data_IF_467947837267
#
_entry.id   IF_467947837267
#
_cell.length_a   1.000
_cell.length_b   1.000
_cell.length_c   1.000
_cell.angle_alpha   90.00
_cell.angle_beta   90.00
_cell.angle_gamma   90.00
#
_symmetry.space_group_name_H-M   'P 1'
#
loop_
_entity.id
_entity.type
_entity.pdbx_description
1 polymer ?
#
# COMPACT_ATOMS: atom_id res chain seq x y z
N UNK A 1 -47.76 -44.10 -1.99
CA UNK A 1 -48.42 -42.56 -2.09
C UNK A 1 -47.59 -42.31 -1.28
N UNK A 2 -46.32 -41.30 -1.13
CA UNK A 2 -44.49 -41.44 -0.45
C UNK A 2 -45.40 -40.57 0.87
N UNK A 3 -44.35 -40.70 1.77
CA UNK A 3 -43.87 -40.11 3.31
C UNK A 3 -43.36 -38.89 3.15
N UNK A 4 -43.62 -38.11 4.07
CA UNK A 4 -42.90 -36.60 3.64
C UNK A 4 -41.71 -36.98 4.84
N UNK A 5 -41.23 -36.08 4.20
CA UNK A 5 -39.34 -35.91 5.20
C UNK A 5 -38.80 -34.45 5.05
N UNK A 6 -39.76 -34.15 6.25
CA UNK A 6 -38.64 -32.45 6.46
C UNK A 6 -37.46 -33.00 7.25
N UNK A 7 -36.26 -32.81 6.82
CA UNK A 7 -35.23 -32.16 7.81
C UNK A 7 -34.15 -31.30 7.17
N UNK A 8 -34.05 -30.10 7.21
CA UNK A 8 -33.16 -29.19 7.71
C UNK A 8 -32.09 -28.90 6.25
N UNK A 9 -32.18 -27.72 5.51
CA UNK A 9 -30.66 -27.18 4.79
C UNK A 9 -29.85 -27.19 6.10
N UNK A 10 -28.59 -28.15 5.74
CA UNK A 10 -27.45 -28.18 6.77
C UNK A 10 -26.45 -26.85 6.41
N UNK A 11 -26.38 -26.50 7.34
CA UNK A 11 -24.97 -25.20 7.60
C UNK A 11 -24.58 -24.50 6.56
N UNK A 12 -25.35 -23.36 6.65
CA UNK A 12 -24.69 -21.75 6.12
C UNK A 12 -23.34 -21.75 6.12
N UNK A 13 -22.51 -21.89 5.05
CA UNK A 13 -21.02 -21.54 5.36
C UNK A 13 -20.76 -19.96 6.15
N UNK A 14 -20.72 -19.59 6.87
CA UNK A 14 -20.83 -18.55 7.61
C UNK A 14 -19.55 -18.17 6.43
N UNK A 15 -19.95 -17.06 5.82
CA UNK A 15 -19.65 -15.92 4.77
C UNK A 15 -18.70 -15.25 5.75
N UNK A 16 -17.68 -15.01 6.34
CA UNK A 16 -17.02 -14.12 7.57
C UNK A 16 -16.88 -13.14 6.74
N UNK A 17 -18.14 -12.41 7.23
CA UNK A 17 -18.94 -11.08 6.46
C UNK A 17 -17.74 -10.15 6.73
N UNK A 18 -16.82 -9.76 5.67
CA UNK A 18 -15.79 -9.05 5.35
C UNK A 18 -16.04 -7.81 6.22
N UNK A 19 -16.01 -7.27 7.20
CA UNK A 19 -16.63 -6.05 7.86
C UNK A 19 -15.47 -5.05 7.53
N UNK A 20 -15.10 -4.53 6.37
CA UNK A 20 -14.76 -3.68 5.55
C UNK A 20 -15.86 -2.27 5.55
N UNK A 21 -15.68 -1.23 6.74
CA UNK A 21 -16.27 -0.14 6.40
C UNK A 21 -15.27 0.86 5.72
N UNK A 22 -15.99 1.98 4.20
CA UNK A 22 -15.25 2.89 4.05
C UNK A 22 -15.25 4.05 4.63
N UNK A 23 -13.69 4.53 4.98
CA UNK A 23 -13.66 5.89 5.84
C UNK A 23 -13.99 7.41 4.87
N UNK A 24 -12.95 7.29 3.72
CA UNK A 24 -12.79 8.56 2.77
C UNK A 24 -12.21 7.91 1.25
N UNK A 25 -12.21 8.76 0.63
CA UNK A 25 -11.00 8.66 -0.94
C UNK A 25 -10.54 10.32 -0.67
N UNK A 26 -9.44 10.04 -1.25
CA UNK A 26 -8.17 11.39 -0.70
C UNK A 26 -8.07 11.55 -2.30
N UNK A 27 -8.11 12.37 -3.16
CA UNK A 27 -8.22 12.17 -4.54
C UNK A 27 -7.54 13.68 -4.79
N UNK A 28 -6.66 14.00 -6.14
CA UNK A 28 -5.60 15.12 -6.30
C UNK A 28 -5.35 14.55 -7.74
N UNK A 29 -4.63 15.85 -8.01
CA UNK A 29 -3.95 15.47 -9.53
C UNK A 29 -2.66 14.35 -9.23
N UNK A 30 -1.76 14.02 -8.12
CA UNK A 30 -1.08 13.43 -8.23
C UNK A 30 -1.14 11.96 -7.75
N UNK A 31 -2.20 11.69 -6.91
CA UNK A 31 -2.66 10.35 -6.34
C UNK A 31 -4.25 10.39 -6.10
N UNK A 32 -5.51 9.21 -5.86
CA UNK A 32 -6.39 8.92 -5.64
C UNK A 32 -6.33 7.33 -4.37
N UNK A 33 -6.37 7.37 -3.78
CA UNK A 33 -6.35 7.07 -2.12
C UNK A 33 -7.48 6.25 -1.91
N UNK A 34 -8.29 5.51 -1.52
CA UNK A 34 -9.23 4.74 -0.85
C UNK A 34 -8.92 4.41 0.38
N UNK A 35 -9.67 4.67 2.00
CA UNK A 35 -9.15 4.05 2.97
C UNK A 35 -10.37 3.69 3.79
N UNK A 36 -10.07 2.52 4.16
CA UNK A 36 -11.28 1.49 4.70
C UNK A 36 -11.06 1.09 6.27
N UNK A 37 -11.68 1.11 7.15
CA UNK A 37 -11.60 0.37 8.45
C UNK A 37 -11.95 -1.08 7.85
N UNK A 38 -10.92 -2.31 8.16
CA UNK A 38 -10.94 -3.52 8.10
C UNK A 38 -11.12 -4.00 9.58
N UNK A 39 -11.86 -5.12 9.94
CA UNK A 39 -12.32 -5.66 11.27
C UNK A 39 -12.55 -7.29 11.16
N UNK A 40 -12.03 -7.70 9.77
CA UNK A 40 -11.81 -9.37 9.59
C UNK A 40 -10.92 -9.80 9.86
N UNK A 41 -9.86 -9.22 10.48
CA UNK A 41 -8.85 -9.76 11.28
C UNK A 41 -8.50 -9.95 12.50
N UNK A 42 -7.53 -10.04 13.23
CA UNK A 42 -7.18 -10.41 14.84
C UNK A 42 -7.67 -8.82 15.51
N UNK A 43 -7.84 -8.13 14.73
CA UNK A 43 -7.86 -6.31 15.43
C UNK A 43 -8.24 -5.53 14.09
N UNK A 44 -8.63 -4.34 14.62
CA UNK A 44 -8.89 -3.51 13.69
C UNK A 44 -8.09 -3.02 13.18
N UNK A 45 -7.65 -2.82 11.76
CA UNK A 45 -6.85 -2.37 10.90
C UNK A 45 -6.73 -1.21 9.88
N UNK A 46 -6.41 -0.57 9.13
CA UNK A 46 -6.66 0.73 7.97
C UNK A 46 -6.41 -0.31 6.99
N UNK A 47 -7.66 -0.38 5.91
CA UNK A 47 -7.16 -0.69 4.60
C UNK A 47 -7.31 0.65 3.84
N UNK A 48 -5.48 0.85 3.41
CA UNK A 48 -5.08 1.92 2.06
C UNK A 48 -4.55 1.32 1.16
N UNK A 49 -6.06 1.67 0.11
CA UNK A 49 -6.09 0.81 -1.42
C UNK A 49 -5.45 2.10 -2.16
N UNK A 50 -4.28 1.96 -3.28
CA UNK A 50 -4.53 2.82 -4.12
C UNK A 50 -5.37 2.80 -5.45
N UNK A 51 -6.31 3.67 -5.42
CA UNK A 51 -7.45 3.59 -6.92
C UNK A 51 -7.12 3.60 -8.05
N UNK A 52 -5.99 3.97 -8.68
CA UNK A 52 -5.41 3.63 -10.06
C UNK A 52 -5.25 2.42 -10.23
N UNK A 53 -4.06 1.83 -9.39
CA UNK A 53 -3.63 0.45 -9.50
C UNK A 53 -3.82 -0.60 -9.01
N UNK A 54 -5.03 -0.49 -8.01
CA UNK A 54 -5.51 -1.62 -6.91
C UNK A 54 -4.63 -1.82 -6.38
N UNK A 55 -3.32 -1.73 -5.90
CA UNK A 55 -2.57 -2.29 -5.08
C UNK A 55 -2.94 -1.47 -3.90
N UNK A 56 -3.16 -2.20 -2.52
CA UNK A 56 -3.18 -1.74 -1.29
C UNK A 56 -2.14 -2.65 -0.43
N UNK A 57 -2.28 -1.98 0.97
CA UNK A 57 -1.89 -2.41 2.40
C UNK A 57 -2.61 -2.25 3.49
N UNK A 58 -2.53 -2.92 4.17
CA UNK A 58 -3.36 -3.16 5.67
C UNK A 58 -2.42 -2.77 6.67
N UNK A 59 -2.47 -1.13 7.34
CA UNK A 59 -2.13 -0.95 9.05
C UNK A 59 -2.26 -0.81 9.68
N UNK A 60 -1.72 -1.72 11.03
CA UNK A 60 -1.88 -2.30 11.87
C UNK A 60 -2.09 -0.32 13.06
N UNK A 61 -2.72 -0.92 14.23
CA UNK A 61 -2.75 0.28 14.94
C UNK A 61 -1.25 0.95 15.49
N UNK A 62 -0.12 -0.33 15.41
CA UNK A 62 1.23 0.04 15.76
C UNK A 62 1.31 0.50 14.62
N UNK A 63 1.40 -0.30 13.76
CA UNK A 63 2.06 0.58 12.43
C UNK A 63 1.25 2.21 12.06
N UNK A 64 0.25 2.43 12.14
CA UNK A 64 0.02 3.88 12.58
C UNK A 64 0.66 5.10 13.18
N UNK A 65 0.72 3.86 14.39
CA UNK A 65 1.21 4.71 15.80
C UNK A 65 2.53 5.03 14.88
N UNK A 66 3.72 4.00 14.66
CA UNK A 66 5.37 4.02 14.17
C UNK A 66 4.90 5.61 12.88
N UNK A 67 4.09 5.88 11.88
CA UNK A 67 3.69 6.35 11.17
C UNK A 67 3.73 8.14 11.63
N UNK A 68 2.80 8.39 12.66
CA UNK A 68 2.76 9.45 13.35
C UNK A 68 4.43 9.95 13.84
N UNK A 69 5.03 9.33 13.95
CA UNK A 69 6.50 9.55 14.97
C UNK A 69 8.02 9.26 13.89
N UNK A 70 6.99 8.75 12.73
CA UNK A 70 8.33 8.93 11.58
C UNK A 70 9.21 10.19 11.54
N UNK A 71 10.70 10.57 11.24
CA UNK A 71 11.25 11.62 10.82
C UNK A 71 10.96 12.12 9.53
N UNK A 72 11.29 12.95 8.69
CA UNK A 72 11.27 13.53 7.45
C UNK A 72 11.84 12.56 6.33
N UNK A 73 13.12 12.02 7.03
CA UNK A 73 14.11 10.89 6.53
C UNK A 73 13.32 9.75 6.42
N UNK A 74 12.46 9.08 7.04
CA UNK A 74 11.67 7.95 7.25
C UNK A 74 11.00 8.33 6.63
N UNK A 75 9.59 9.57 5.79
CA UNK A 75 8.95 9.61 5.16
C UNK A 75 8.88 9.69 3.59
N UNK A 76 10.62 10.37 3.19
CA UNK A 76 11.40 10.31 2.22
C UNK A 76 11.56 9.19 1.65
N UNK A 77 11.82 7.73 2.14
CA UNK A 77 12.22 6.94 2.18
C UNK A 77 11.04 5.48 1.57
N UNK A 78 10.13 6.30 2.26
CA UNK A 78 8.85 5.80 2.15
C UNK A 78 8.37 6.12 0.84
N UNK A 79 7.74 7.14 0.29
CA UNK A 79 7.87 7.74 -0.93
C UNK A 79 8.76 7.55 -1.70
N UNK A 80 9.60 7.26 -1.40
CA UNK A 80 10.26 6.31 -2.62
C UNK A 80 10.34 5.08 -3.04
N UNK A 81 9.08 4.71 -3.12
CA UNK A 81 8.92 3.15 -3.47
C UNK A 81 8.02 3.14 -4.75
N UNK A 82 8.12 2.17 -5.31
CA UNK A 82 7.59 1.78 -6.69
C UNK A 82 7.65 2.51 -7.58
N UNK A 83 6.64 3.27 -8.21
CA UNK A 83 6.20 4.01 -9.26
C UNK A 83 7.21 5.47 -9.20
N UNK A 84 7.55 5.61 -7.84
CA UNK A 84 8.16 6.87 -7.39
C UNK A 84 9.44 6.85 -6.61
N UNK A 85 10.24 5.65 -6.89
CA UNK A 85 11.88 5.43 -7.16
C UNK A 85 11.79 7.23 -8.06
N UNK A 86 12.76 7.76 -7.64
CA UNK A 86 13.44 8.79 -8.22
C UNK A 86 14.14 7.49 -9.78
N UNK A 87 14.12 8.22 -10.79
CA UNK A 87 14.55 7.80 -11.76
C UNK A 87 16.04 7.73 -11.81
N UNK A 88 16.87 7.45 -10.77
CA UNK A 88 18.17 7.78 -10.95
C UNK A 88 18.93 7.55 -11.99
N UNK A 89 19.09 8.96 -13.04
CA UNK A 89 19.40 8.82 -13.91
C UNK A 89 21.05 8.43 -13.78
N UNK A 90 21.58 7.35 -13.99
CA UNK A 90 22.81 6.82 -13.73
C UNK A 90 24.11 8.04 -14.69
N UNK A 91 23.86 8.48 -15.46
CA UNK A 91 24.15 9.73 -16.00
C UNK A 91 25.22 10.87 -15.08
N UNK A 92 24.56 11.24 -14.12
CA UNK A 92 24.97 12.36 -12.93
C UNK A 92 26.21 12.17 -11.98
N UNK A 93 26.98 10.42 -12.27
CA UNK A 93 28.20 10.14 -11.85
C UNK A 93 29.11 10.10 -13.21
N UNK A 94 29.24 10.53 -13.91
CA UNK A 94 30.01 10.82 -15.08
C UNK A 94 30.70 12.12 -15.32
N UNK A 95 30.57 12.82 -14.36
CA UNK A 95 31.87 13.96 -14.14
C UNK A 95 33.26 13.68 -14.82
N UNK A 96 33.16 14.04 -15.72
CA UNK A 96 34.39 14.51 -16.93
C UNK A 96 35.69 15.02 -15.68
N UNK A 97 36.36 13.54 -15.48
CA UNK A 97 37.67 14.35 -14.62
C UNK A 97 38.46 15.48 -15.92
N UNK A 98 39.16 16.32 -15.32
CA UNK A 98 39.51 17.20 -15.92
C UNK A 98 40.74 16.79 -17.34
N UNK A 99 40.63 16.97 -18.00
CA UNK A 99 41.89 16.51 -19.22
C UNK A 99 43.27 17.06 -18.80
N UNK A 100 44.59 16.06 -18.36
CA UNK A 100 45.26 16.17 -18.52
C UNK A 100 45.62 15.76 -19.73
N UNK A 101 46.29 16.98 -19.95
CA UNK A 101 47.22 17.59 -21.66
C UNK A 101 48.77 17.66 -21.31
N UNK A 102 49.38 17.13 -21.77
CA UNK A 102 50.93 16.94 -22.20
C UNK A 102 51.72 16.32 -21.06
N UNK A 103 52.56 15.32 -21.21
CA UNK A 103 53.74 16.15 -22.31
C UNK A 103 54.33 14.75 -22.83
N UNK A 104 55.23 14.99 -24.32
CA UNK A 104 55.84 13.82 -25.30
C UNK A 104 57.29 13.77 -24.53
N UNK A 105 58.02 12.44 -24.51
CA UNK A 105 59.29 12.60 -25.31
C UNK A 105 59.29 10.77 -25.39
#
# INVERSE_FOLDING_TARGET
MSASAGTGPAQNGAHHVVKRRSLAELVNEFAAVGVSLDTSGNGPRLLVEDLESGDHIFLTPLELASLCLATEEDREDWIRVGNYRESRDPSFGRERGPGGNGVRS
#
